data_IF_933281343084
#
_entry.id   IF_933281343084
#
_cell.length_a   1.000
_cell.length_b   1.000
_cell.length_c   1.000
_cell.angle_alpha   90.00
_cell.angle_beta   90.00
_cell.angle_gamma   90.00
#
_symmetry.space_group_name_H-M   'P 1'
#
loop_
_entity.id
_entity.type
_entity.pdbx_description
1 polymer ?
#
# COMPACT_ATOMS: atom_id res chain seq x y z
N UNK A 1 3.01 1.62 -27.84
CA UNK A 1 2.90 0.22 -28.07
C UNK A 1 2.55 0.38 -26.84
N UNK A 2 1.14 -0.92 -26.96
CA UNK A 2 0.20 -0.71 -25.35
C UNK A 2 -0.28 -1.91 -25.77
N UNK A 3 0.41 -2.75 -25.16
CA UNK A 3 -0.20 -4.83 -25.06
C UNK A 3 0.98 -4.87 -24.52
N UNK A 4 0.36 -5.11 -22.82
CA UNK A 4 1.36 -6.10 -21.83
C UNK A 4 0.28 -5.89 -20.64
N UNK A 5 -0.14 -4.63 -20.33
CA UNK A 5 -0.56 -4.42 -18.88
C UNK A 5 -1.78 -5.00 -18.70
N UNK A 6 -3.16 -5.20 -19.61
CA UNK A 6 -4.50 -5.82 -19.52
C UNK A 6 -4.35 -7.13 -18.86
N UNK A 7 -3.51 -8.08 -19.77
CA UNK A 7 -3.46 -9.22 -19.03
C UNK A 7 -2.53 -10.10 -18.02
N UNK A 8 -1.66 -9.16 -17.15
CA UNK A 8 -1.11 -9.47 -16.07
C UNK A 8 -2.08 -8.75 -14.99
N UNK A 9 -2.57 -7.48 -15.24
CA UNK A 9 -3.84 -6.83 -14.28
C UNK A 9 -4.70 -7.86 -13.53
N UNK A 10 -5.12 -8.41 -14.96
CA UNK A 10 -6.11 -9.54 -15.24
C UNK A 10 -6.29 -10.57 -14.08
N UNK A 11 -4.82 -11.51 -14.81
CA UNK A 11 -4.09 -12.31 -13.84
C UNK A 11 -3.71 -11.93 -12.36
N UNK A 12 -3.44 -11.12 -12.10
CA UNK A 12 -3.11 -10.32 -10.57
C UNK A 12 -4.40 -10.54 -10.13
N UNK A 13 -5.58 -9.68 -10.57
CA UNK A 13 -6.70 -9.07 -9.70
C UNK A 13 -7.60 -11.25 -9.34
N UNK A 14 -7.31 -11.62 -10.63
CA UNK A 14 -7.88 -13.17 -10.30
C UNK A 14 -7.34 -13.71 -8.84
N UNK A 15 -6.02 -13.84 -8.84
CA UNK A 15 -5.04 -13.82 -8.25
C UNK A 15 -5.74 -13.49 -6.44
N UNK A 16 -5.89 -11.84 -6.25
CA UNK A 16 -6.20 -11.56 -4.81
C UNK A 16 -7.19 -11.98 -4.83
N UNK A 17 -8.55 -11.67 -5.49
CA UNK A 17 -10.07 -12.07 -5.62
C UNK A 17 -10.05 -13.50 -4.23
N UNK A 18 -8.84 -14.48 -4.81
CA UNK A 18 -9.11 -15.75 -4.31
C UNK A 18 -8.35 -15.68 -2.76
N UNK A 19 -7.82 -14.64 -1.95
CA UNK A 19 -7.33 -14.53 -0.97
C UNK A 19 -8.59 -13.87 0.07
N UNK A 20 -8.45 -14.39 1.09
CA UNK A 20 -9.23 -13.76 2.37
C UNK A 20 -8.51 -12.73 3.17
N UNK A 21 -7.45 -12.90 2.97
CA UNK A 21 -6.75 -11.84 3.97
C UNK A 21 -6.64 -10.52 3.12
N UNK A 22 -6.76 -9.65 3.72
CA UNK A 22 -6.83 -7.96 2.88
C UNK A 22 -5.73 -8.13 1.94
N UNK A 23 -5.09 -7.83 0.79
CA UNK A 23 -4.17 -7.96 -0.15
C UNK A 23 -4.26 -7.00 -1.25
N UNK A 24 -3.32 -6.41 -1.55
CA UNK A 24 -3.32 -5.33 -3.23
C UNK A 24 -1.91 -6.27 -4.09
N UNK A 25 -1.91 -5.45 -5.08
CA UNK A 25 -0.58 -5.69 -5.96
C UNK A 25 -0.28 -3.99 -6.27
N UNK A 26 0.91 -3.78 -6.19
CA UNK A 26 1.24 -2.72 -6.28
C UNK A 26 2.69 -2.45 -7.38
N UNK A 27 1.86 -1.25 -8.52
CA UNK A 27 3.28 -1.58 -9.47
C UNK A 27 4.67 -1.08 -9.04
N UNK A 28 5.44 -0.40 -9.86
CA UNK A 28 6.63 0.08 -9.59
C UNK A 28 6.71 1.97 -9.23
N UNK A 29 5.58 2.14 -9.38
CA UNK A 29 4.98 3.65 -8.87
C UNK A 29 4.86 3.71 -7.83
N UNK A 30 4.55 2.67 -7.22
CA UNK A 30 3.15 2.33 -6.01
C UNK A 30 1.68 2.81 -6.43
N UNK A 31 0.96 2.20 -7.51
CA UNK A 31 -0.43 2.12 -7.96
C UNK A 31 -0.73 1.36 -7.19
N UNK A 32 -1.78 0.83 -6.92
CA UNK A 32 -2.38 0.04 -6.41
C UNK A 32 -3.50 -0.59 -7.84
N UNK A 33 -2.80 -1.81 -8.36
CA UNK A 33 -3.32 -2.32 -9.40
C UNK A 33 -3.94 -3.55 -9.43
N UNK A 34 -4.07 -4.22 -8.58
CA UNK A 34 -5.05 -4.95 -7.70
C UNK A 34 -5.61 -5.16 -6.69
N UNK A 35 -6.42 -5.40 -6.14
CA UNK A 35 -7.30 -4.94 -4.79
C UNK A 35 -8.19 -6.02 -4.74
N UNK A 36 -7.81 -7.12 -3.34
CA UNK A 36 -9.00 -7.51 -3.03
C UNK A 36 -10.66 -6.81 -2.19
N UNK A 37 -11.46 -7.17 -2.29
CA UNK A 37 -12.38 -6.59 -1.48
C UNK A 37 -12.22 -6.15 -0.19
N UNK A 38 -11.81 -7.29 -0.05
CA UNK A 38 -11.55 -6.62 1.59
C UNK A 38 -10.45 -5.68 2.03
N UNK A 39 -9.46 -5.27 1.10
CA UNK A 39 -8.25 -4.71 1.39
C UNK A 39 -9.35 -3.14 0.94
N UNK A 40 -10.19 -3.07 0.03
CA UNK A 40 -10.40 -1.77 -0.33
C UNK A 40 -11.88 -1.58 0.60
N UNK A 41 -12.01 -2.37 1.40
CA UNK A 41 -13.08 -2.02 2.11
C UNK A 41 -12.77 -1.87 3.41
N UNK A 42 -11.03 -2.00 4.06
CA UNK A 42 -10.09 -1.88 5.05
C UNK A 42 -10.23 -0.10 4.93
N UNK A 43 -9.26 0.32 4.01
CA UNK A 43 -8.82 1.78 3.51
C UNK A 43 -9.25 2.12 1.98
N UNK A 44 -9.38 3.84 1.87
CA UNK A 44 -9.40 3.81 0.66
C UNK A 44 -8.12 4.48 -0.21
N UNK A 45 -7.08 3.68 0.80
CA UNK A 45 -5.61 3.74 -0.11
C UNK A 45 -5.46 2.50 -0.16
N UNK A 46 -6.13 2.03 -0.35
CA UNK A 46 -5.83 0.09 -0.98
C UNK A 46 -6.91 -0.31 -2.11
N UNK A 47 -7.71 1.01 -2.34
CA UNK A 47 -8.31 0.76 -3.44
C UNK A 47 -7.50 0.69 -5.00
N UNK A 48 -8.26 0.20 -5.57
CA UNK A 48 -7.41 0.02 -7.31
C UNK A 48 -7.34 1.44 -7.67
N UNK A 49 -6.35 2.01 -8.30
CA UNK A 49 -6.21 2.89 -9.21
C UNK A 49 -5.61 4.20 -8.02
N UNK A 50 -5.73 3.69 -6.59
CA UNK A 50 -5.13 4.93 -5.43
C UNK A 50 -3.67 4.76 -5.95
N UNK A 51 -2.73 5.67 -5.65
CA UNK A 51 -1.43 5.83 -5.47
C UNK A 51 -0.81 5.61 -4.07
N UNK A 52 -0.22 5.58 -3.44
CA UNK A 52 -0.38 4.72 -2.08
C UNK A 52 0.44 5.87 -1.54
N UNK A 53 1.95 6.79 -2.38
CA UNK A 53 2.35 7.68 -2.15
C UNK A 53 1.86 9.14 -2.04
N UNK A 54 0.84 9.33 -2.91
CA UNK A 54 -0.21 10.29 -3.06
C UNK A 54 -1.13 10.11 -1.36
N UNK A 55 -1.66 9.19 -1.24
CA UNK A 55 -2.61 9.12 -0.32
C UNK A 55 -1.51 9.35 1.34
N UNK A 56 -0.70 8.77 1.14
CA UNK A 56 0.37 9.06 2.60
C UNK A 56 0.83 10.31 2.53
N UNK A 57 0.79 10.84 1.91
CA UNK A 57 1.52 12.27 1.80
C UNK A 57 0.95 13.33 1.43
N UNK A 58 -0.33 13.38 0.52
CA UNK A 58 -1.21 14.61 0.30
C UNK A 58 -2.03 14.50 0.67
N UNK A 59 -2.96 13.25 1.43
CA UNK A 59 -4.42 13.55 1.94
C UNK A 59 -4.33 14.31 3.40
N UNK A 60 -5.59 15.44 3.17
CA UNK A 60 -5.30 16.16 4.62
C UNK A 60 -6.20 15.39 5.71
N UNK A 61 -6.55 14.63 5.41
CA UNK A 61 -7.47 13.11 6.35
C UNK A 61 -7.01 12.24 6.71
N UNK A 62 -5.45 11.82 6.43
CA UNK A 62 -4.88 10.86 7.52
C UNK A 62 -4.74 10.92 8.82
N UNK A 63 -6.26 10.39 9.47
CA UNK A 63 -6.73 10.46 10.78
C UNK A 63 -6.17 9.44 12.12
N UNK A 64 -5.01 9.73 11.75
CA UNK A 64 -4.31 8.34 12.56
C UNK A 64 -3.43 9.70 13.91
N UNK A 65 -2.80 8.77 14.68
CA UNK A 65 -1.96 9.20 15.94
C UNK A 65 -1.37 9.41 14.98
N UNK A 66 -0.02 10.66 15.56
CA UNK A 66 0.83 11.40 14.52
C UNK A 66 2.14 10.38 14.28
N UNK A 67 2.03 9.36 15.55
CA UNK A 67 3.18 7.99 15.39
C UNK A 67 2.54 7.17 14.69
N UNK A 68 1.55 7.01 14.20
CA UNK A 68 1.36 5.79 13.14
C UNK A 68 1.39 6.43 11.76
N UNK A 69 0.84 7.42 11.97
CA UNK A 69 1.23 7.84 10.29
C UNK A 69 2.81 8.33 9.74
N UNK A 70 3.55 8.43 11.12
CA UNK A 70 5.15 9.14 10.73
C UNK A 70 5.41 7.32 10.26
N UNK A 71 5.31 6.24 11.31
CA UNK A 71 5.66 5.17 10.68
C UNK A 71 5.49 4.50 9.19
N UNK A 72 4.19 4.38 8.80
CA UNK A 72 3.31 4.85 7.34
C UNK A 72 4.20 5.58 6.54
N UNK A 73 4.50 7.08 6.81
CA UNK A 73 5.44 7.71 5.98
C UNK A 73 6.50 7.06 5.50
N UNK A 74 7.15 6.66 6.61
CA UNK A 74 8.43 6.37 6.68
C UNK A 74 8.74 5.19 6.11
N UNK A 75 7.81 3.97 6.09
CA UNK A 75 7.69 2.94 4.87
C UNK A 75 7.46 2.92 3.68
N UNK A 76 6.52 4.08 3.39
CA UNK A 76 6.14 4.68 2.01
C UNK A 76 6.98 4.98 1.08
N UNK A 77 8.13 5.93 1.97
CA UNK A 77 8.99 6.96 1.35
C UNK A 77 10.45 5.53 1.37
N UNK A 78 10.34 4.51 1.48
CA UNK A 78 11.41 3.46 1.80
C UNK A 78 10.90 2.70 0.60
N UNK A 79 9.70 1.74 0.02
CA UNK A 79 9.38 1.19 -0.47
C UNK A 79 9.45 2.39 -2.27
N UNK A 80 9.48 3.43 -2.10
CA UNK A 80 9.58 4.35 -3.68
C UNK A 80 10.95 4.56 -3.64
N UNK A 81 11.49 4.43 -2.77
CA UNK A 81 13.15 4.12 -2.73
C UNK A 81 13.67 3.35 -3.25
N UNK A 82 13.36 2.23 -2.97
CA UNK A 82 14.26 1.01 -3.47
C UNK A 82 12.92 0.55 -4.30
N UNK A 83 12.19 1.02 -4.66
CA UNK A 83 11.67 0.56 -6.48
C UNK A 83 12.39 1.68 -7.28
N UNK A 84 12.98 2.96 -6.78
CA UNK A 84 13.52 3.14 -8.16
C UNK A 84 14.81 3.29 -8.18
N UNK A 85 15.57 2.17 -6.61
CA UNK A 85 16.64 1.47 -7.19
C UNK A 85 16.67 0.39 -7.88
N UNK A 86 15.60 -0.20 -7.82
CA UNK A 86 15.23 -1.82 -8.61
C UNK A 86 15.21 -1.07 -10.04
N UNK A 87 14.60 -0.23 -10.44
CA UNK A 87 13.94 0.07 -11.51
C UNK A 87 14.65 1.43 -12.28
N UNK A 88 14.84 1.76 -13.94
CA UNK A 88 15.00 3.19 -14.30
C UNK A 88 14.19 4.20 -14.08
N UNK A 89 14.64 5.33 -13.69
CA UNK A 89 14.09 6.16 -13.40
C UNK A 89 13.31 6.76 -14.68
N UNK A 90 11.96 6.70 -14.85
CA UNK A 90 10.98 7.05 -16.40
C UNK A 90 10.46 8.65 -15.67
N UNK A 91 9.61 9.06 -16.58
CA UNK A 91 9.10 10.62 -17.06
C UNK A 91 7.67 10.62 -15.03
N UNK A 92 7.36 9.06 -14.99
CA UNK A 92 6.15 9.02 -14.11
C UNK A 92 6.72 9.34 -12.85
N UNK A 93 7.91 8.63 -12.44
CA UNK A 93 8.89 8.57 -11.24
C UNK A 93 9.14 10.30 -11.19
N UNK A 94 9.52 10.92 -11.84
CA UNK A 94 9.96 12.11 -11.84
C UNK A 94 8.82 13.26 -11.58
N UNK A 95 7.72 12.83 -12.13
CA UNK A 95 6.24 13.40 -11.96
C UNK A 95 5.91 13.14 -10.60
N UNK A 96 5.85 12.06 -10.00
CA UNK A 96 5.55 11.90 -9.12
C UNK A 96 6.00 12.53 -7.81
N UNK A 97 7.35 12.23 -8.22
CA UNK A 97 8.57 12.64 -6.97
C UNK A 97 8.67 14.23 -6.56
N UNK A 98 8.63 14.65 -8.13
CA UNK A 98 8.42 16.30 -8.03
C UNK A 98 7.09 16.60 -7.12
N UNK A 99 6.21 16.07 -7.67
CA UNK A 99 4.68 16.55 -7.00
C UNK A 99 4.81 16.48 -5.41
N UNK A 100 5.51 15.04 -5.05
CA UNK A 100 5.40 14.65 -3.07
C UNK A 100 6.46 15.76 -2.57
N UNK A 101 7.68 16.41 -3.31
CA UNK A 101 8.38 16.67 -3.03
C UNK A 101 7.94 18.45 -3.02
N UNK A 102 7.38 19.02 -3.63
CA UNK A 102 7.01 20.46 -4.10
C UNK A 102 5.39 20.39 -3.16
N UNK A 103 4.58 18.99 -2.34
CA UNK A 103 3.59 19.68 -1.79
C UNK A 103 3.60 19.15 -0.61
N UNK A 104 4.79 17.98 0.20
CA UNK A 104 4.79 17.61 0.88
C UNK A 104 6.05 17.38 2.15
N UNK A 105 6.09 18.48 2.82
CA UNK A 105 7.47 18.54 3.36
C UNK A 105 7.98 17.32 4.48
N UNK A 106 7.08 17.12 4.64
CA UNK A 106 7.42 15.48 5.62
C UNK A 106 7.53 14.48 4.45
N UNK A 107 7.17 14.46 3.17
CA UNK A 107 7.87 13.45 2.25
C UNK A 107 9.13 14.12 1.51
N UNK A 108 9.69 15.12 1.80
CA UNK A 108 10.89 16.00 1.38
C UNK A 108 12.11 15.36 3.02
N UNK A 109 11.38 15.25 4.06
CA UNK A 109 12.11 14.95 5.30
C UNK A 109 12.37 12.85 5.03
N UNK A 110 11.81 12.85 4.96
CA UNK A 110 11.51 11.19 4.53
C UNK A 110 12.36 10.97 3.48
N UNK A 111 12.33 11.23 2.29
CA UNK A 111 12.64 11.02 1.47
C UNK A 111 14.61 11.24 1.59
N UNK A 112 15.23 12.34 2.46
CA UNK A 112 16.66 13.12 2.61
C UNK A 112 17.11 11.92 3.34
N UNK A 113 16.40 11.38 4.50
CA UNK A 113 16.58 10.36 5.32
C UNK A 113 17.73 9.19 5.17
N UNK A 114 18.86 9.21 5.85
CA UNK A 114 19.46 8.16 5.59
C UNK A 114 18.93 6.54 5.35
N UNK A 115 19.15 6.00 4.43
CA UNK A 115 17.84 4.64 4.22
C UNK A 115 18.86 3.32 5.15
N UNK A 116 17.24 2.99 5.78
CA UNK A 116 17.44 1.52 6.37
C UNK A 116 16.64 0.63 5.31
N UNK A 117 17.42 -0.30 4.75
CA UNK A 117 16.92 -0.90 3.43
C UNK A 117 15.45 -1.05 3.81
N UNK A 118 14.08 -1.42 2.88
CA UNK A 118 12.72 -1.76 3.09
C UNK A 118 12.50 -2.71 3.68
N UNK A 119 11.55 -2.22 4.82
CA UNK A 119 11.38 -3.30 5.57
C UNK A 119 10.25 -4.22 4.51
N UNK A 120 10.45 -5.37 4.74
CA UNK A 120 9.69 -6.65 4.20
C UNK A 120 8.16 -7.23 4.65
N UNK A 121 8.44 -6.52 6.01
CA UNK A 121 7.17 -6.39 6.97
C UNK A 121 6.98 -5.89 7.98
N UNK A 122 6.03 -5.71 8.73
CA UNK A 122 5.82 -4.66 9.74
C UNK A 122 4.71 -4.48 10.77
N UNK A 123 4.14 -3.39 11.13
CA UNK A 123 2.59 -3.29 11.91
C UNK A 123 1.97 -1.80 11.09
N UNK A 124 0.85 -2.24 10.68
CA UNK A 124 0.14 -1.03 10.61
C UNK A 124 -1.23 -0.72 11.34
N UNK A 125 -1.54 0.60 11.63
CA UNK A 125 -3.34 0.08 12.00
C UNK A 125 -3.98 0.90 11.43
N UNK A 126 -5.31 0.69 11.27
CA UNK A 126 -6.35 1.15 10.48
C UNK A 126 -7.47 1.12 11.30
N UNK A 127 -7.57 2.63 10.95
CA UNK A 127 -8.72 3.25 11.37
C UNK A 127 -10.09 3.17 10.70
N UNK A 128 -11.04 2.24 10.66
CA UNK A 128 -12.06 1.56 10.39
C UNK A 128 -13.07 2.39 10.46
N UNK A 129 -14.19 2.60 9.78
CA UNK A 129 -16.01 3.47 9.85
C UNK A 129 -16.22 2.71 10.73
N UNK A 130 -16.78 1.23 10.13
CA UNK A 130 -17.59 0.23 10.25
C UNK A 130 -17.14 -0.76 11.46
N UNK A 131 -16.10 -0.62 11.74
CA UNK A 131 -15.55 -1.91 12.31
C UNK A 131 -14.33 -1.58 13.51
N UNK A 132 -13.93 -0.55 13.87
CA UNK A 132 -13.31 0.41 14.70
C UNK A 132 -11.68 0.36 13.90
N UNK A 133 -10.74 0.39 15.17
CA UNK A 133 -9.14 0.22 14.86
C UNK A 133 -8.75 -0.98 15.16
N UNK A 134 -8.48 -1.32 13.71
CA UNK A 134 -7.44 -3.12 13.85
C UNK A 134 -5.87 -2.89 13.38
N UNK A 135 -5.18 -3.19 14.40
CA UNK A 135 -3.67 -3.78 13.89
C UNK A 135 -3.28 -4.89 13.43
N UNK A 136 -2.69 -4.97 12.30
CA UNK A 136 -2.55 -5.20 10.99
C UNK A 136 -0.74 -5.58 10.77
N UNK A 137 -0.37 -7.28 11.18
CA UNK A 137 0.84 -7.09 10.21
C UNK A 137 0.94 -7.08 8.75
N UNK A 138 1.71 -6.76 7.86
CA UNK A 138 1.70 -6.60 6.87
C UNK A 138 2.85 -7.46 6.28
N UNK A 139 3.02 -7.72 5.19
CA UNK A 139 4.65 -8.74 4.50
C UNK A 139 3.78 -7.94 3.02
N UNK A 140 5.10 -7.85 2.72
CA UNK A 140 5.95 -7.31 0.92
C UNK A 140 6.35 -9.06 0.75
N UNK A 141 5.27 -9.49 -0.36
CA UNK A 141 5.95 -10.22 -1.36
C UNK A 141 6.49 -9.95 -2.66
N UNK A 142 7.59 -10.35 -3.20
CA UNK A 142 8.63 -9.49 -4.54
C UNK A 142 8.08 -11.19 -5.16
N UNK A 143 7.75 -11.36 -6.63
CA UNK A 143 8.02 -12.18 -7.39
C UNK A 143 9.41 -12.33 -7.85
N UNK A 144 10.31 -13.28 -8.20
CA UNK A 144 11.62 -13.15 -8.54
C UNK A 144 11.22 -12.74 -10.35
N UNK A 145 10.18 -13.15 -10.98
CA UNK A 145 10.35 -13.17 -12.59
C UNK A 145 9.10 -11.72 -12.68
N UNK A 146 8.86 -11.30 -12.01
CA UNK A 146 8.05 -9.70 -12.05
C UNK A 146 8.34 -8.91 -11.09
N UNK A 147 9.62 -8.25 -11.50
CA UNK A 147 10.52 -6.97 -10.49
C UNK A 147 9.42 -5.91 -10.70
N UNK A 148 8.36 -5.61 -11.56
CA UNK A 148 7.44 -4.72 -11.84
C UNK A 148 6.43 -4.58 -10.68
N UNK A 149 6.35 -5.62 -9.85
CA UNK A 149 4.72 -5.42 -9.03
C UNK A 149 5.24 -6.49 -7.39
N UNK A 150 4.59 -5.55 -6.52
CA UNK A 150 5.25 -6.08 -5.30
C UNK A 150 3.36 -6.34 -4.52
N UNK A 151 3.53 -7.54 -4.10
CA UNK A 151 2.10 -8.15 -3.09
C UNK A 151 1.71 -7.55 -1.92
N UNK A 152 1.07 -7.19 -1.32
CA UNK A 152 1.33 -6.73 -0.12
C UNK A 152 0.11 -7.04 1.00
N UNK A 153 0.08 -7.95 1.89
CA UNK A 153 -0.96 -8.89 2.50
C UNK A 153 -1.10 -8.28 3.89
N UNK A 154 -1.95 -8.34 3.89
CA UNK A 154 -1.68 -7.94 5.88
C UNK A 154 -2.69 -9.07 6.70
N UNK A 155 -2.43 -9.43 8.03
CA UNK A 155 -2.83 -10.51 8.85
C UNK A 155 -2.89 -9.95 10.11
N UNK A 156 -4.37 -10.26 10.84
CA UNK A 156 -4.52 -9.82 12.37
C UNK A 156 -3.37 -9.94 12.78
N UNK A 157 -2.68 -8.81 14.00
CA UNK A 157 -1.78 -8.85 15.03
C UNK A 157 -2.61 -9.06 16.61
N UNK A 158 -3.29 -9.39 16.56
CA UNK A 158 -4.19 -9.43 17.72
C UNK A 158 -5.59 -10.24 17.40
N UNK A 159 -6.37 -11.12 18.24
CA UNK A 159 -7.41 -11.39 18.46
C UNK A 159 -8.64 -9.89 18.52
N UNK A 160 -8.47 -8.49 19.05
CA UNK A 160 -9.24 -7.87 18.69
C UNK A 160 -9.35 -7.22 17.18
N UNK A 161 -8.69 -7.46 16.60
CA UNK A 161 -7.82 -7.40 15.19
C UNK A 161 -9.19 -8.58 14.08
N UNK A 162 -8.29 -9.79 14.67
CA UNK A 162 -9.14 -10.70 14.25
C UNK A 162 -10.82 -10.54 14.15
N UNK A 163 -11.16 -10.59 14.93
CA UNK A 163 -12.86 -10.16 15.42
C UNK A 163 -12.93 -9.33 14.42
N UNK A 164 -12.48 -8.19 14.42
CA UNK A 164 -12.99 -6.78 13.55
C UNK A 164 -12.82 -6.92 12.18
N UNK A 165 -11.84 -7.88 11.51
CA UNK A 165 -11.89 -8.05 10.44
C UNK A 165 -12.73 -9.04 10.05
N UNK A 166 -13.30 -10.29 10.86
CA UNK A 166 -14.44 -11.13 10.23
C UNK A 166 -15.68 -10.42 10.16
N UNK A 167 -15.32 -9.62 11.14
CA UNK A 167 -16.72 -8.73 11.03
C UNK A 167 -17.20 -7.65 9.98
N UNK A 168 -16.04 -7.34 9.29
CA UNK A 168 -15.85 -6.51 8.23
C UNK A 168 -16.13 -7.46 6.73
N UNK A 169 -15.87 -8.77 6.94
CA UNK A 169 -16.01 -9.40 5.77
C UNK A 169 -17.55 -9.72 5.83
N UNK A 170 -18.31 -10.10 7.18
CA UNK A 170 -19.21 -10.66 7.14
C UNK A 170 -20.19 -9.36 6.63
N UNK A 171 -19.89 -7.97 6.95
CA UNK A 171 -20.35 -6.75 6.18
C UNK A 171 -20.18 -6.84 4.90
N UNK A 172 -19.19 -7.43 3.74
CA UNK A 172 -19.38 -7.88 2.68
C UNK A 172 -19.89 -8.84 1.97
N UNK A 173 -20.21 -9.43 2.27
CA UNK A 173 -21.28 -11.24 1.96
C UNK A 173 -22.59 -10.72 2.16
N UNK A 174 -23.33 -9.58 3.26
CA UNK A 174 -24.73 -9.09 3.29
C UNK A 174 -24.96 -7.87 2.36
#
# INVERSE_FOLDING_TARGET
>A
MEHGDGTTTTSAQGFVDALVEPVVVLDRHLDVVAANRVAGALSGSLTVGTNLARFTFLNPYVEESVDEWEAEAHRTAAMLRDSLEQHDEDPRFRELLGELMARSPAFATEWAARAEGPASQGVSTFENPLVGRLVLRWEQLRRQDDPEHVVVVWAPADDASVRRLDALRALLEG
#
